data_IF_201339489295
#
_entry.id   IF_201339489295
#
_cell.length_a   1.000
_cell.length_b   1.000
_cell.length_c   1.000
_cell.angle_alpha   90.00
_cell.angle_beta   90.00
_cell.angle_gamma   90.00
#
_symmetry.space_group_name_H-M   'P 1'
#
loop_
_entity.id
_entity.type
_entity.pdbx_description
1 polymer ?
#
# COMPACT_ATOMS: atom_id res chain seq x y z
N UNK A 1 8.23 16.18 5.41
CA UNK A 1 9.05 15.16 5.46
C UNK A 1 8.39 13.62 6.85
N UNK A 2 8.27 14.22 7.89
CA UNK A 2 7.76 12.65 8.57
C UNK A 2 6.46 12.42 8.44
N UNK A 3 5.50 13.35 7.72
CA UNK A 3 4.55 13.19 7.29
C UNK A 3 4.40 12.19 6.19
N UNK A 4 5.15 12.29 5.05
CA UNK A 4 4.97 11.28 3.86
C UNK A 4 5.85 9.96 4.20
N UNK A 5 6.26 9.88 5.26
CA UNK A 5 6.85 8.48 5.72
C UNK A 5 5.62 7.87 6.46
N UNK A 6 4.82 8.84 7.52
CA UNK A 6 3.66 7.93 8.45
C UNK A 6 2.28 7.94 7.67
N UNK A 7 2.58 8.16 6.13
CA UNK A 7 1.77 7.79 4.82
C UNK A 7 1.96 6.39 4.33
N UNK A 8 3.22 6.46 4.04
CA UNK A 8 3.71 5.03 3.50
C UNK A 8 3.14 3.68 4.62
N UNK A 9 3.31 3.87 6.13
CA UNK A 9 3.25 3.51 7.01
C UNK A 9 1.99 3.13 6.85
N UNK A 10 0.46 4.22 7.04
CA UNK A 10 -0.38 3.97 7.22
C UNK A 10 -1.36 2.92 6.16
N UNK A 11 -0.28 2.94 4.31
CA UNK A 11 -0.98 2.55 3.51
C UNK A 11 -0.38 0.89 3.43
N UNK A 12 0.57 0.74 4.41
CA UNK A 12 1.00 -0.51 4.13
C UNK A 12 0.16 -1.32 5.46
N UNK A 13 0.01 -0.76 6.63
CA UNK A 13 -1.01 -1.58 7.67
C UNK A 13 -2.18 -1.81 6.77
N UNK A 14 -2.63 -0.33 6.02
CA UNK A 14 -4.44 -1.10 5.16
C UNK A 14 -3.88 -1.97 4.18
N UNK A 15 -2.45 -1.92 3.38
CA UNK A 15 -2.43 -2.91 2.96
C UNK A 15 -2.62 -4.95 3.63
N UNK A 16 -1.72 -4.90 4.51
CA UNK A 16 -1.72 -6.14 5.36
C UNK A 16 -2.72 -6.43 5.75
N UNK A 17 -3.74 -5.63 6.15
CA UNK A 17 -5.43 -5.49 6.86
C UNK A 17 -6.15 -6.22 5.76
N UNK A 18 -6.34 -4.97 4.71
CA UNK A 18 -7.07 -5.79 3.33
C UNK A 18 -6.40 -7.41 2.67
N UNK A 19 -5.26 -7.64 2.85
CA UNK A 19 -4.34 -8.71 2.71
C UNK A 19 -4.80 -10.37 3.12
N UNK A 20 -4.97 -10.24 5.05
CA UNK A 20 -5.77 -10.86 5.84
C UNK A 20 -7.14 -10.68 5.66
N UNK A 21 -7.98 -10.20 5.98
CA UNK A 21 -9.53 -9.95 5.56
C UNK A 21 -9.91 -10.94 4.31
N UNK A 22 -9.25 -10.80 3.01
CA UNK A 22 -9.44 -11.39 2.08
C UNK A 22 -8.89 -12.90 1.96
N UNK A 23 -7.61 -13.37 2.65
CA UNK A 23 -7.24 -14.40 2.68
C UNK A 23 -8.12 -15.12 4.04
N UNK A 24 -8.96 -14.55 4.82
CA UNK A 24 -9.49 -15.26 5.78
C UNK A 24 -11.02 -15.36 5.12
N UNK A 25 -11.87 -14.82 3.86
CA UNK A 25 -12.78 -14.89 3.61
C UNK A 25 -12.68 -16.04 2.52
N UNK A 26 -11.40 -15.83 1.49
CA UNK A 26 -11.30 -16.83 0.70
C UNK A 26 -10.30 -17.55 0.87
N UNK A 27 -10.65 -19.05 0.67
CA UNK A 27 -9.84 -20.31 1.33
C UNK A 27 -8.94 -20.68 0.18
N UNK A 28 -9.67 -20.41 -1.43
CA UNK A 28 -9.44 -20.26 -2.42
C UNK A 28 -8.78 -19.04 -3.33
N UNK A 29 -7.74 -19.55 -4.12
CA UNK A 29 -7.63 -18.07 -5.16
C UNK A 29 -8.20 -17.66 -5.95
N UNK A 30 -9.59 -17.24 -5.67
CA UNK A 30 -10.79 -16.06 -6.79
C UNK A 30 -9.80 -15.12 -7.23
N UNK A 31 -10.25 -14.81 -8.04
CA UNK A 31 -9.66 -13.86 -9.37
C UNK A 31 -10.10 -12.46 -8.48
N UNK A 32 -10.29 -12.45 -7.74
CA UNK A 32 -10.94 -11.19 -6.79
C UNK A 32 -10.18 -11.12 -5.89
N UNK A 33 -9.73 -12.48 -5.37
CA UNK A 33 -8.60 -12.23 -4.16
C UNK A 33 -6.93 -11.58 -4.37
N UNK A 34 -6.59 -11.80 -6.01
CA UNK A 34 -5.66 -11.44 -6.60
C UNK A 34 -5.74 -9.88 -7.28
N UNK A 35 -6.87 -9.67 -7.52
CA UNK A 35 -7.03 -7.79 -8.02
C UNK A 35 -6.98 -7.31 -6.58
N UNK A 36 -7.47 -7.87 -5.20
CA UNK A 36 -7.74 -6.91 -4.35
C UNK A 36 -5.55 -6.78 -3.65
N UNK A 37 -5.22 -7.68 -3.83
CA UNK A 37 -3.43 -7.77 -3.88
C UNK A 37 -2.72 -6.88 -4.55
N UNK A 38 -3.20 -6.97 -6.01
CA UNK A 38 -2.85 -6.17 -7.01
C UNK A 38 -2.92 -4.89 -6.88
N UNK A 39 -4.16 -4.13 -6.26
CA UNK A 39 -4.16 -2.76 -5.81
C UNK A 39 -3.70 -2.56 -4.56
N UNK A 40 -3.88 -2.96 -3.40
CA UNK A 40 -2.95 -2.91 -2.63
C UNK A 40 -1.53 -2.68 -2.60
N UNK A 41 -0.91 -3.28 -3.21
CA UNK A 41 0.70 -3.07 -3.69
C UNK A 41 0.52 -1.88 -4.39
N UNK A 42 0.03 -1.35 -5.61
CA UNK A 42 -0.35 -0.46 -5.80
C UNK A 42 -0.43 0.66 -5.20
N UNK A 43 -0.65 0.79 -4.12
CA UNK A 43 -1.10 1.99 -3.26
C UNK A 43 0.34 2.26 -2.13
N UNK A 44 0.76 1.23 -2.11
CA UNK A 44 2.20 1.28 -1.50
C UNK A 44 2.93 1.64 -2.05
N UNK A 45 3.11 1.37 -3.66
CA UNK A 45 4.31 1.85 -4.48
C UNK A 45 3.51 3.52 -4.42
N UNK A 46 2.69 3.87 -4.78
CA UNK A 46 2.14 5.38 -4.75
C UNK A 46 2.53 5.90 -3.95
N UNK A 47 2.55 5.23 -2.56
CA UNK A 47 2.86 6.18 -1.60
C UNK A 47 4.45 6.36 -1.79
N UNK A 48 5.58 5.53 -1.63
CA UNK A 48 6.81 5.57 -2.02
C UNK A 48 6.86 6.58 -2.67
N UNK A 49 5.91 7.03 -4.19
CA UNK A 49 6.70 7.50 -5.23
C UNK A 49 6.37 9.19 -4.30
N UNK A 50 4.97 8.92 -3.54
CA UNK A 50 4.67 10.42 -3.07
C UNK A 50 6.08 10.94 -1.74
N UNK A 51 7.15 9.60 -1.32
CA UNK A 51 7.41 9.88 -0.42
C UNK A 51 9.11 10.57 -1.06
N UNK A 52 9.39 9.88 -2.60
CA UNK A 52 10.35 10.30 -2.66
C UNK A 52 10.59 11.53 -3.37
N UNK A 53 9.02 12.17 -4.17
CA UNK A 53 8.80 13.57 -4.71
C UNK A 53 8.68 14.30 -3.61
N UNK A 54 8.05 14.07 -2.43
CA UNK A 54 7.93 15.19 -1.54
C UNK A 54 9.53 15.36 -0.98
N UNK A 55 10.72 14.08 -0.87
CA UNK A 55 11.75 14.47 -0.65
C UNK A 55 13.08 15.11 -1.86
N UNK A 56 12.54 14.99 -2.84
CA UNK A 56 13.35 15.37 -3.96
C UNK A 56 13.47 17.20 -4.21
N UNK A 57 11.70 17.81 -3.86
CA UNK A 57 11.70 18.85 -3.74
C UNK A 57 12.26 19.80 -2.68
N UNK A 58 12.54 19.00 -1.66
CA UNK A 58 13.11 19.79 -0.53
C UNK A 58 13.99 19.93 -0.51
N UNK A 59 15.25 18.65 -1.40
CA UNK A 59 16.67 18.67 -1.69
C UNK A 59 17.43 19.51 -2.34
N UNK A 60 15.99 19.83 -3.33
CA UNK A 60 16.12 20.85 -4.35
C UNK A 60 16.36 22.43 -3.97
#
# INVERSE_FOLDING_TARGET
MVSSLFLVLIVEIINTAFETTIERISSEQHILSKKVKDLGSAAVFLSLINFLITWMIILI
#
